data_IF_497422931772
#
_entry.id   IF_497422931772
#
_cell.length_a   1.000
_cell.length_b   1.000
_cell.length_c   1.000
_cell.angle_alpha   90.00
_cell.angle_beta   90.00
_cell.angle_gamma   90.00
#
_symmetry.space_group_name_H-M   'P 1'
#
loop_
_entity.id
_entity.type
_entity.pdbx_description
1 polymer ?
#
# COMPACT_ATOMS: atom_id res chain seq x y z
N UNK A 1 -20.05 -19.49 23.53
CA UNK A 1 -18.59 -19.71 23.40
C UNK A 1 -18.42 -18.53 22.49
N UNK A 2 -18.32 -17.31 22.76
CA UNK A 2 -17.94 -16.56 21.90
C UNK A 2 -16.42 -15.82 21.96
N UNK A 3 -15.20 -16.82 22.62
CA UNK A 3 -13.36 -15.99 22.86
C UNK A 3 -12.97 -16.05 21.62
N UNK A 4 -13.63 -16.57 20.14
CA UNK A 4 -12.51 -16.95 19.13
C UNK A 4 -12.49 -15.88 18.78
N UNK A 5 -13.20 -15.06 18.29
CA UNK A 5 -13.09 -13.66 17.46
C UNK A 5 -12.37 -12.36 18.34
N UNK A 6 -11.90 -12.46 19.14
CA UNK A 6 -11.27 -11.43 20.09
C UNK A 6 -9.57 -11.74 19.64
N UNK A 7 -9.17 -13.07 19.61
CA UNK A 7 -8.00 -13.77 19.52
C UNK A 7 -7.67 -13.18 18.30
N UNK A 8 -8.17 -13.05 16.93
CA UNK A 8 -7.96 -13.00 15.34
C UNK A 8 -7.66 -11.68 14.97
N UNK A 9 -8.22 -11.00 16.20
CA UNK A 9 -7.75 -9.31 15.99
C UNK A 9 -6.82 -8.87 16.69
N UNK A 10 -5.99 -9.40 17.64
CA UNK A 10 -5.08 -9.19 18.12
C UNK A 10 -3.71 -9.64 17.15
N UNK A 11 -3.64 -10.62 16.48
CA UNK A 11 -2.78 -10.79 15.24
C UNK A 11 -2.49 -10.23 13.79
N UNK A 12 -3.43 -9.41 13.68
CA UNK A 12 -3.71 -8.39 12.74
C UNK A 12 -2.92 -6.86 13.52
N UNK A 13 -2.34 -6.75 14.87
CA UNK A 13 -2.50 -5.42 15.32
C UNK A 13 -0.56 -5.87 15.63
N UNK A 14 -0.52 -7.65 15.52
CA UNK A 14 1.15 -7.97 15.29
C UNK A 14 2.02 -7.84 14.13
N UNK A 15 1.17 -7.58 12.81
CA UNK A 15 1.85 -7.11 11.63
C UNK A 15 1.95 -5.61 11.73
N UNK A 16 3.43 -5.39 11.30
CA UNK A 16 4.12 -4.08 11.04
C UNK A 16 3.57 -3.81 9.64
N UNK A 17 3.24 -4.76 8.91
CA UNK A 17 2.54 -4.18 7.43
C UNK A 17 1.84 -3.30 7.71
N UNK A 18 0.60 -4.22 8.44
CA UNK A 18 -0.82 -3.28 8.77
C UNK A 18 -1.13 -2.47 9.87
N UNK A 19 0.14 -2.13 10.71
CA UNK A 19 0.66 -1.28 11.25
C UNK A 19 0.79 0.17 11.02
N UNK A 20 1.55 0.01 9.48
CA UNK A 20 2.06 0.69 8.98
C UNK A 20 0.89 1.31 8.12
N UNK A 21 -0.17 0.67 7.32
CA UNK A 21 -1.03 0.84 6.57
C UNK A 21 -2.35 1.79 7.53
N UNK A 22 -2.40 1.20 8.99
CA UNK A 22 -3.06 1.80 9.84
C UNK A 22 -3.00 3.58 10.37
N UNK A 23 -1.44 3.46 10.29
CA UNK A 23 -1.17 5.17 10.38
C UNK A 23 -1.02 5.42 9.33
N UNK A 24 -1.47 5.14 8.15
CA UNK A 24 -1.22 5.70 6.39
C UNK A 24 -2.97 6.28 6.78
N UNK A 25 -4.00 5.38 6.87
CA UNK A 25 -5.37 5.50 7.09
C UNK A 25 -5.25 6.74 8.16
N UNK A 26 -4.92 7.13 9.53
CA UNK A 26 -4.57 8.19 10.41
C UNK A 26 -4.50 9.28 9.87
N UNK A 27 -3.29 9.23 9.22
CA UNK A 27 -2.84 10.47 8.41
C UNK A 27 -3.81 10.85 7.28
N UNK A 28 -4.42 10.43 6.39
CA UNK A 28 -5.27 10.16 4.93
C UNK A 28 -6.34 11.46 6.06
N UNK A 29 -6.81 10.86 7.05
CA UNK A 29 -8.11 11.82 7.91
C UNK A 29 -7.36 13.07 8.50
N UNK A 30 -6.54 13.58 8.15
CA UNK A 30 -5.83 14.97 8.65
C UNK A 30 -6.18 16.05 7.29
N UNK A 31 -7.08 17.12 8.46
CA UNK A 31 -6.91 18.47 7.10
C UNK A 31 -6.61 18.64 5.89
N UNK A 32 -5.19 18.51 6.54
CA UNK A 32 -3.96 18.21 5.59
C UNK A 32 -3.13 16.67 5.51
N UNK A 33 -4.15 15.99 4.35
CA UNK A 33 -3.55 14.71 4.50
C UNK A 33 -1.66 14.52 4.41
N UNK A 34 -1.72 13.41 5.56
CA UNK A 34 -0.39 12.77 6.17
C UNK A 34 0.75 14.01 6.72
N UNK A 35 -0.19 15.49 7.34
CA UNK A 35 0.92 16.64 7.73
C UNK A 35 1.85 16.04 8.63
N UNK A 36 1.06 15.19 9.73
CA UNK A 36 1.62 14.88 10.70
C UNK A 36 2.58 14.06 10.74
N UNK A 37 2.34 13.07 10.14
CA UNK A 37 3.37 11.93 9.24
C UNK A 37 4.73 12.35 8.54
N UNK A 38 4.56 13.80 7.65
CA UNK A 38 5.57 14.11 6.98
C UNK A 38 6.30 14.98 7.64
N UNK A 39 5.83 15.56 8.97
CA UNK A 39 6.60 16.19 9.56
C UNK A 39 7.68 15.72 10.39
N UNK A 40 7.33 14.50 10.56
CA UNK A 40 7.94 13.19 11.28
C UNK A 40 9.16 12.43 10.56
N UNK A 41 9.22 13.10 9.52
CA UNK A 41 9.58 11.93 8.06
C UNK A 41 9.52 10.54 8.52
N UNK A 42 8.00 10.39 8.52
CA UNK A 42 7.83 8.86 8.63
C UNK A 42 8.06 8.21 7.26
N UNK A 43 8.28 6.89 7.32
CA UNK A 43 8.42 6.15 6.29
C UNK A 43 7.99 4.61 6.17
N UNK A 44 6.82 4.48 5.59
CA UNK A 44 5.57 3.31 5.79
C UNK A 44 6.80 2.59 5.10
N UNK A 45 6.71 1.13 5.67
CA UNK A 45 7.53 0.17 5.18
C UNK A 45 6.77 -0.90 4.62
N UNK A 46 6.02 -0.63 3.26
CA UNK A 46 5.38 -1.45 2.59
C UNK A 46 6.02 -2.16 1.35
N UNK A 47 7.30 -1.78 1.38
CA UNK A 47 8.79 -2.52 0.64
C UNK A 47 10.00 -2.35 1.06
N UNK A 48 10.72 -3.07 1.16
CA UNK A 48 11.58 -3.02 1.54
C UNK A 48 12.93 -1.58 1.91
N UNK A 49 12.90 -0.79 0.61
CA UNK A 49 12.89 0.29 0.97
C UNK A 49 12.17 1.13 1.90
N UNK A 50 10.47 0.77 1.86
CA UNK A 50 10.03 1.99 2.74
C UNK A 50 9.29 2.89 1.25
N UNK A 51 8.46 3.50 1.89
CA UNK A 51 7.86 4.77 1.10
C UNK A 51 8.40 6.51 1.74
N UNK A 52 8.73 6.77 0.71
CA UNK A 52 8.94 8.45 0.64
C UNK A 52 7.83 9.55 0.30
N UNK A 53 8.12 10.52 0.85
CA UNK A 53 6.65 11.34 0.40
C UNK A 53 6.53 11.55 -0.84
N UNK A 54 5.86 12.00 -1.44
CA UNK A 54 5.48 11.76 -3.07
C UNK A 54 4.04 12.63 -3.57
N UNK A 55 3.54 13.51 -3.93
CA UNK A 55 2.70 14.42 -4.38
C UNK A 55 1.46 15.01 -3.28
N UNK A 56 0.62 14.47 -3.36
CA UNK A 56 -0.68 14.67 -1.99
C UNK A 56 -0.45 13.16 -0.87
N UNK A 57 0.42 12.34 -1.49
CA UNK A 57 0.83 11.33 -0.14
C UNK A 57 2.37 10.67 -0.04
N UNK A 58 2.02 9.49 -0.17
CA UNK A 58 3.56 8.73 -0.45
C UNK A 58 3.44 7.96 -1.54
N UNK A 59 5.08 7.52 -2.11
CA UNK A 59 5.01 6.41 -2.65
C UNK A 59 6.34 5.61 -2.57
N UNK A 60 6.32 4.32 -3.17
CA UNK A 60 7.27 3.20 -2.98
C UNK A 60 7.55 2.52 -4.07
N UNK A 61 8.63 2.44 -4.68
CA UNK A 61 9.34 1.66 -5.44
C UNK A 61 10.21 0.91 -5.49
N UNK A 62 10.12 -0.43 -5.66
CA UNK A 62 11.62 -1.49 -5.72
C UNK A 62 11.35 -2.02 -6.73
N UNK A 63 12.69 -2.38 -7.27
CA UNK A 63 13.47 -2.77 -8.59
C UNK A 63 14.23 -3.91 -8.02
N UNK A 64 14.46 -4.89 -9.15
CA UNK A 64 14.78 -6.53 -9.18
C UNK A 64 14.07 -6.90 -7.47
N UNK A 65 12.25 -7.21 -7.28
CA UNK A 65 11.57 -7.90 -6.89
C UNK A 65 11.50 -9.12 -6.95
N UNK A 66 12.03 -9.84 -5.67
CA UNK A 66 11.96 -11.32 -6.14
C UNK A 66 10.67 -11.98 -6.23
N UNK A 67 9.86 -13.01 -6.37
CA UNK A 67 9.10 -13.38 -7.29
C UNK A 67 7.86 -13.64 -6.40
N UNK A 68 7.98 -13.80 -5.17
CA UNK A 68 7.00 -13.66 -4.43
C UNK A 68 6.31 -12.26 -4.07
N UNK A 69 7.12 -11.33 -4.36
CA UNK A 69 6.15 -9.69 -4.58
C UNK A 69 6.04 -9.70 -5.56
N UNK A 70 4.39 -9.15 -5.73
CA UNK A 70 3.98 -8.81 -7.14
C UNK A 70 2.65 -8.25 -6.73
N UNK A 71 2.61 -7.19 -7.88
CA UNK A 71 1.19 -6.20 -7.72
C UNK A 71 -0.06 -6.45 -7.26
N UNK A 72 -0.71 -8.20 -7.42
CA UNK A 72 -1.49 -8.48 -7.14
C UNK A 72 -1.45 -8.97 -5.62
N UNK A 73 -0.19 -9.57 -5.41
CA UNK A 73 -0.50 -10.33 -3.73
C UNK A 73 0.02 -8.78 -2.80
N UNK A 74 0.53 -7.84 -3.57
CA UNK A 74 0.76 -6.51 -2.29
C UNK A 74 -0.52 -6.12 -2.38
N UNK A 75 -1.34 -6.20 -3.33
CA UNK A 75 -2.94 -5.31 -3.25
C UNK A 75 -3.78 -6.44 -2.35
N UNK A 76 -3.71 -7.92 -2.32
CA UNK A 76 -4.41 -7.88 -1.23
C UNK A 76 -4.03 -8.29 0.03
N UNK A 77 -2.52 -8.01 0.46
CA UNK A 77 -2.16 -7.69 1.31
C UNK A 77 -2.51 -6.36 2.07
N UNK A 78 -2.29 -5.30 1.31
CA UNK A 78 -3.12 -3.48 1.60
C UNK A 78 -4.39 -4.30 2.10
N UNK A 79 -5.35 -4.97 1.04
CA UNK A 79 -6.91 -4.85 1.18
C UNK A 79 -7.00 -5.71 2.50
N UNK A 80 -6.01 -6.95 2.90
CA UNK A 80 -6.37 -7.48 4.17
C UNK A 80 -6.39 -6.75 5.56
N UNK A 81 -5.43 -5.43 5.41
CA UNK A 81 -5.11 -4.32 6.55
C UNK A 81 -6.19 -3.03 6.47
N UNK A 82 -6.91 -3.54 5.33
CA UNK A 82 -7.66 -2.56 5.38
C UNK A 82 -9.01 -2.39 4.97
N UNK A 83 -10.54 -1.76 6.46
CA UNK A 83 -11.54 -2.77 6.53
C UNK A 83 -12.73 -2.64 5.33
N UNK A 84 -13.09 -3.36 4.98
CA UNK A 84 -14.08 -2.87 3.76
C UNK A 84 -13.11 -2.23 2.48
N UNK A 85 -11.97 -2.54 1.89
CA UNK A 85 -11.49 -2.61 0.77
C UNK A 85 -11.73 -3.40 -0.19
N UNK A 86 -11.71 -2.36 -1.36
CA UNK A 86 -11.91 -2.73 -2.34
C UNK A 86 -10.96 -2.78 -3.32
N UNK A 87 -11.67 -3.89 -4.70
CA UNK A 87 -9.85 -4.27 -4.92
C UNK A 87 -10.53 -3.73 -6.96
N UNK A 88 -10.09 -3.28 -7.63
CA UNK A 88 -10.28 -3.02 -8.93
C UNK A 88 -8.57 -2.79 -10.01
N UNK A 89 -9.26 -3.20 -11.06
CA UNK A 89 -8.08 -3.36 -12.39
C UNK A 89 -8.18 -2.48 -13.24
N UNK A 90 -7.40 -0.83 -13.34
CA UNK A 90 -7.54 0.32 -14.43
C UNK A 90 -6.38 -0.14 -15.60
N UNK A 91 -7.24 0.05 -16.79
CA UNK A 91 -5.87 0.44 -17.87
C UNK A 91 -5.59 1.89 -17.46
N UNK A 92 -4.29 1.96 -18.06
CA UNK A 92 -3.44 3.14 -17.70
C UNK A 92 -3.41 3.57 -19.28
N UNK A 93 -3.40 5.22 -19.67
CA UNK A 93 -3.63 5.84 -20.63
C UNK A 93 -2.66 5.52 -21.90
N UNK A 94 -1.33 5.21 -21.42
CA UNK A 94 -0.48 4.74 -22.60
C UNK A 94 -0.43 3.17 -22.67
N UNK A 95 -1.15 2.13 -22.60
CA UNK A 95 -1.11 0.52 -21.88
C UNK A 95 -0.41 0.35 -20.53
N UNK A 96 -0.70 -0.51 -20.23
CA UNK A 96 -0.30 -1.20 -18.99
C UNK A 96 -1.70 -0.92 -18.22
N UNK A 97 -1.35 -1.89 -17.19
CA UNK A 97 -3.11 -2.37 -15.84
C UNK A 97 -2.31 -1.73 -14.71
N UNK A 98 -2.56 -0.81 -13.69
CA UNK A 98 -2.71 -1.22 -12.17
C UNK A 98 -3.89 -1.68 -11.96
N UNK A 99 -3.48 -2.16 -10.52
CA UNK A 99 -4.02 -2.58 -9.15
C UNK A 99 -4.58 -1.34 -8.73
N UNK A 100 -5.74 -0.84 -8.37
CA UNK A 100 -6.55 -0.18 -7.54
C UNK A 100 -6.90 -0.34 -6.06
N UNK A 101 -6.33 -0.14 -5.06
CA UNK A 101 -7.22 -0.67 -3.35
C UNK A 101 -7.68 0.58 -2.82
N UNK A 102 -8.75 0.53 -2.41
CA UNK A 102 -9.70 1.78 -2.16
C UNK A 102 -10.18 0.85 -1.27
N UNK A 103 -10.52 2.20 0.20
CA UNK A 103 -10.94 2.04 1.64
C UNK A 103 -10.46 3.22 2.85
N UNK A 104 -11.31 3.27 3.59
CA UNK A 104 -11.29 4.24 4.84
C UNK A 104 -10.73 5.03 4.11
N UNK A 105 -10.94 5.94 3.23
CA UNK A 105 -10.45 6.98 2.54
C UNK A 105 -9.33 7.39 2.12
N UNK A 106 -8.67 5.99 1.86
CA UNK A 106 -7.44 5.64 1.18
C UNK A 106 -7.81 4.79 -0.43
N UNK A 107 -6.86 5.71 -0.92
CA UNK A 107 -6.55 4.88 -2.79
C UNK A 107 -4.89 4.71 -2.72
N UNK A 108 -4.65 3.11 -3.26
CA UNK A 108 -3.56 2.72 -3.04
C UNK A 108 -3.66 2.28 -4.45
N UNK A 109 -2.75 2.97 -5.33
CA UNK A 109 -2.26 2.63 -6.83
C UNK A 109 -0.75 1.77 -6.88
N UNK A 110 -1.00 0.51 -7.75
CA UNK A 110 -0.12 -0.58 -8.10
C UNK A 110 0.35 -0.76 -9.05
N UNK A 111 1.45 -0.81 -9.83
CA UNK A 111 1.40 -0.98 -10.90
C UNK A 111 3.23 -1.67 -10.77
N UNK A 112 3.05 -2.89 -11.57
CA UNK A 112 4.29 -3.91 -11.92
C UNK A 112 4.95 -3.22 -13.54
N UNK A 113 5.92 -3.54 -13.81
CA UNK A 113 6.41 -3.18 -15.14
C UNK A 113 7.89 -3.42 -14.80
N UNK A 114 8.59 -3.97 -15.94
CA UNK A 114 9.52 -4.81 -16.11
C UNK A 114 9.52 -6.48 -16.52
N UNK A 115 10.36 -6.99 -16.74
CA UNK A 115 10.28 -8.85 -16.42
C UNK A 115 11.74 -9.24 -15.61
N UNK A 116 11.53 -10.20 -15.29
CA UNK A 116 12.48 -11.16 -14.96
C UNK A 116 13.68 -11.26 -15.44
N UNK A 117 14.21 -11.02 -16.79
CA UNK A 117 15.70 -10.98 -17.06
C UNK A 117 15.97 -9.46 -17.74
N UNK A 118 15.09 -8.41 -17.08
CA UNK A 118 15.45 -7.42 -17.53
C UNK A 118 16.34 -6.87 -17.19
N UNK A 119 17.33 -5.84 -17.02
CA UNK A 119 18.27 -5.54 -16.53
C UNK A 119 18.25 -4.89 -15.47
N UNK A 120 16.94 -4.25 -14.68
CA UNK A 120 16.50 -3.99 -13.54
C UNK A 120 15.28 -4.55 -12.93
N UNK A 121 15.04 -6.06 -13.65
CA UNK A 121 13.99 -6.94 -12.88
C UNK A 121 12.96 -6.07 -13.40
N UNK A 122 11.58 -7.06 -12.41
CA UNK A 122 10.47 -6.50 -12.04
C UNK A 122 10.79 -5.23 -11.03
N UNK A 123 9.54 -4.65 -11.57
CA UNK A 123 9.52 -3.10 -10.88
C UNK A 123 8.37 -2.80 -10.26
N UNK A 124 8.18 -2.43 -8.68
CA UNK A 124 6.91 -2.65 -8.21
C UNK A 124 6.96 -1.05 -7.69
N UNK A 125 5.84 -0.17 -8.19
CA UNK A 125 5.67 1.01 -7.93
C UNK A 125 4.09 1.15 -6.84
N UNK A 126 4.10 1.90 -6.04
CA UNK A 126 2.55 1.84 -4.98
C UNK A 126 3.06 3.95 -5.26
N UNK A 127 1.81 3.83 -5.65
CA UNK A 127 1.34 5.37 -5.15
C UNK A 127 -0.01 5.24 -4.29
N UNK A 128 0.15 6.21 -2.81
CA UNK A 128 -0.45 6.22 -1.47
C UNK A 128 -1.27 7.56 -1.77
N UNK A 129 -2.51 7.77 -1.45
CA UNK A 129 -2.97 9.10 -1.84
C UNK A 129 -4.76 9.18 -1.14
N UNK A 130 -4.97 10.11 -0.49
CA UNK A 130 -6.13 10.12 0.49
C UNK A 130 -7.08 10.17 -0.80
N UNK A 131 -8.15 9.40 -0.65
CA UNK A 131 -9.35 9.55 -1.29
C UNK A 131 -10.78 10.07 -0.93
N UNK A 132 -10.58 11.36 -1.02
CA UNK A 132 -11.42 12.00 -0.86
C UNK A 132 -11.86 13.71 -1.67
#
# INVERSE_FOLDING_TARGET
>A
MHFAAALLALTALADPFCGDVAKLVQGAAEPIPFQTLRDADYKPQLLRYGCFPGGVGYYCQQSMLPPEITRDGMAKQIAACLPGAKIAVEKLKFGGEEVIVTGSGMRFSLEESGAPTAHVGRILRIEIAADR
#
